data_IF_589196168729
#
_entry.id   IF_589196168729
#
_cell.length_a   1.000
_cell.length_b   1.000
_cell.length_c   1.000
_cell.angle_alpha   90.00
_cell.angle_beta   90.00
_cell.angle_gamma   90.00
#
_symmetry.space_group_name_H-M   'P 1'
#
loop_
_entity.id
_entity.type
_entity.pdbx_description
1 polymer ?
#
# COMPACT_ATOMS: atom_id res chain seq x y z
N UNK A 1 -27.27 -58.93 0.53
CA UNK A 1 -28.03 -58.47 -0.99
C UNK A 1 -29.27 -57.51 -0.57
N UNK A 2 -29.01 -56.08 -0.97
CA UNK A 2 -27.87 -55.04 -1.40
C UNK A 2 -28.22 -53.41 -1.48
N UNK A 3 -27.06 -52.67 -0.71
CA UNK A 3 -26.54 -51.61 -1.68
C UNK A 3 -28.01 -50.89 -2.12
N UNK A 4 -27.72 -49.43 -1.78
CA UNK A 4 -27.82 -48.16 -2.35
C UNK A 4 -28.43 -47.19 -1.32
N UNK A 5 -27.86 -45.94 -1.08
CA UNK A 5 -26.66 -45.09 -1.95
C UNK A 5 -26.73 -43.65 -1.55
N UNK A 6 -26.51 -43.40 -0.81
CA UNK A 6 -25.80 -42.12 -0.49
C UNK A 6 -25.45 -41.15 -1.57
N UNK A 7 -26.17 -40.01 -2.37
CA UNK A 7 -25.43 -39.26 -3.18
C UNK A 7 -25.41 -38.08 -2.56
N UNK A 8 -23.91 -37.89 -2.15
CA UNK A 8 -22.92 -36.56 -1.64
C UNK A 8 -22.34 -36.41 -2.59
N UNK A 9 -22.86 -35.69 -3.58
CA UNK A 9 -21.69 -35.02 -4.67
C UNK A 9 -22.46 -33.72 -5.62
N UNK A 10 -22.86 -32.90 -4.98
CA UNK A 10 -23.45 -31.44 -5.65
C UNK A 10 -22.53 -30.36 -5.34
N UNK A 11 -20.80 -30.74 -4.59
CA UNK A 11 -20.06 -29.69 -3.99
C UNK A 11 -18.57 -29.67 -4.89
N UNK A 12 -18.39 -30.45 -6.04
CA UNK A 12 -16.84 -30.37 -6.32
C UNK A 12 -16.36 -29.57 -7.48
N UNK A 13 -18.03 -29.04 -8.22
CA UNK A 13 -17.48 -27.98 -9.74
C UNK A 13 -17.26 -26.37 -9.04
N UNK A 14 -18.04 -26.03 -7.79
CA UNK A 14 -18.00 -25.09 -7.28
C UNK A 14 -16.70 -24.77 -6.52
N UNK A 15 -15.91 -25.56 -5.92
CA UNK A 15 -15.09 -25.82 -5.14
C UNK A 15 -13.58 -25.75 -6.61
N UNK A 16 -13.54 -26.18 -7.54
CA UNK A 16 -12.51 -26.15 -8.70
C UNK A 16 -12.35 -24.71 -9.16
N UNK A 17 -13.42 -23.96 -9.37
CA UNK A 17 -13.80 -22.68 -9.88
C UNK A 17 -13.24 -21.92 -8.52
N UNK A 18 -13.67 -21.81 -7.75
CA UNK A 18 -13.04 -20.84 -6.62
C UNK A 18 -11.52 -21.24 -6.46
N UNK A 19 -10.99 -22.25 -6.09
CA UNK A 19 -9.83 -22.45 -6.25
C UNK A 19 -8.68 -21.77 -7.27
N UNK A 20 -9.39 -21.21 -8.40
CA UNK A 20 -8.98 -20.99 -9.37
C UNK A 20 -8.60 -19.65 -10.11
N UNK A 21 -9.90 -18.38 -9.24
CA UNK A 21 -9.96 -17.76 -8.44
C UNK A 21 -8.99 -17.08 -7.06
N UNK A 22 -9.40 -17.65 -6.48
CA UNK A 22 -8.07 -17.48 -5.41
C UNK A 22 -6.53 -17.81 -6.07
N UNK A 23 -6.36 -18.53 -6.62
CA UNK A 23 -4.94 -18.56 -6.99
C UNK A 23 -4.69 -17.21 -7.96
N UNK A 24 -5.55 -17.16 -9.15
CA UNK A 24 -5.92 -15.99 -9.35
C UNK A 24 -5.52 -14.49 -8.61
N UNK A 25 -6.06 -14.30 -7.41
CA UNK A 25 -6.33 -13.01 -6.59
C UNK A 25 -5.06 -13.00 -5.54
N UNK A 26 -4.56 -14.48 -6.15
CA UNK A 26 -3.06 -14.42 -4.79
C UNK A 26 -1.91 -13.93 -5.77
N UNK A 27 -1.84 -14.31 -7.36
CA UNK A 27 -1.41 -13.87 -8.39
C UNK A 27 -1.18 -11.88 -8.33
N UNK A 28 -2.42 -11.73 -8.37
CA UNK A 28 -2.79 -9.95 -8.60
C UNK A 28 -2.09 -9.20 -7.56
N UNK A 29 -2.50 -10.12 -6.14
CA UNK A 29 -2.06 -9.09 -5.29
C UNK A 29 -0.69 -9.11 -4.91
N UNK A 30 0.24 -10.20 -5.16
CA UNK A 30 1.84 -10.20 -5.26
C UNK A 30 2.06 -9.23 -5.97
N UNK A 31 1.92 -8.94 -7.30
CA UNK A 31 2.01 -8.19 -8.10
C UNK A 31 1.73 -6.78 -7.82
N UNK A 32 0.67 -6.32 -7.41
CA UNK A 32 0.38 -5.19 -6.99
C UNK A 32 1.25 -4.94 -5.73
N UNK A 33 1.38 -5.46 -4.66
CA UNK A 33 2.29 -5.52 -3.46
C UNK A 33 4.02 -4.64 -4.19
N UNK A 34 4.04 -5.63 -5.24
CA UNK A 34 5.65 -5.27 -6.18
C UNK A 34 5.60 -4.12 -6.46
N UNK A 35 4.18 -3.84 -7.40
CA UNK A 35 4.22 -2.05 -7.83
C UNK A 35 4.03 -1.31 -7.18
N UNK A 36 3.44 -1.50 -5.98
CA UNK A 36 2.79 -0.36 -4.65
C UNK A 36 4.50 0.02 -4.17
N UNK A 37 5.00 -1.21 -3.57
CA UNK A 37 6.45 -1.04 -3.02
C UNK A 37 7.43 -0.48 -3.99
N UNK A 38 7.30 -0.51 -5.07
CA UNK A 38 8.33 0.38 -5.88
C UNK A 38 7.90 1.62 -6.16
N UNK A 39 6.57 1.87 -6.19
CA UNK A 39 6.27 3.28 -6.35
C UNK A 39 6.77 4.22 -5.40
N UNK A 40 6.69 5.55 -6.70
CA UNK A 40 6.97 6.46 -5.59
C UNK A 40 5.94 7.60 -5.28
N UNK A 41 6.11 8.45 -4.05
CA UNK A 41 4.91 9.06 -3.37
C UNK A 41 5.85 10.52 -3.34
N UNK A 42 5.78 11.62 -3.42
CA UNK A 42 6.10 13.23 -2.49
C UNK A 42 5.40 13.69 -2.59
N UNK A 43 5.82 14.80 -1.08
CA UNK A 43 5.02 15.44 -0.64
C UNK A 43 5.81 16.45 -0.14
N UNK A 44 5.51 17.87 -0.26
CA UNK A 44 5.82 18.94 0.46
C UNK A 44 5.58 19.64 1.66
N UNK A 45 5.98 20.62 2.44
CA UNK A 45 5.94 21.58 3.48
C UNK A 45 6.63 23.21 2.78
N UNK A 46 6.27 24.21 3.84
CA UNK A 46 6.65 25.34 3.64
C UNK A 46 6.64 26.03 1.99
N UNK A 47 5.26 25.43 1.32
CA UNK A 47 5.33 26.58 0.09
C UNK A 47 6.15 25.76 -0.86
N UNK A 48 6.66 24.45 -0.33
CA UNK A 48 7.45 23.72 -1.47
C UNK A 48 8.92 24.37 -1.15
N UNK A 49 9.74 24.72 0.09
CA UNK A 49 10.80 24.92 0.44
C UNK A 49 11.34 23.58 1.01
N UNK A 50 10.80 22.46 1.60
CA UNK A 50 11.15 21.04 1.53
C UNK A 50 10.17 20.28 0.84
N UNK A 51 10.62 19.50 0.24
CA UNK A 51 10.18 18.31 -0.78
C UNK A 51 10.78 17.15 -0.72
N UNK A 52 10.28 16.09 0.26
CA UNK A 52 10.39 14.37 0.56
C UNK A 52 9.87 13.26 -0.84
N UNK A 53 10.60 12.41 -0.64
CA UNK A 53 10.05 11.19 -1.85
C UNK A 53 10.07 10.27 -0.73
N UNK A 54 8.89 9.55 -0.97
CA UNK A 54 9.23 7.89 -0.36
C UNK A 54 8.71 7.07 -1.54
N UNK A 55 9.12 5.51 -1.02
CA UNK A 55 8.29 4.67 -1.61
C UNK A 55 6.94 3.88 -0.79
N UNK A 56 6.55 3.04 -1.47
CA UNK A 56 5.22 2.00 -0.83
C UNK A 56 6.13 1.40 0.68
N UNK A 57 7.24 1.18 0.36
CA UNK A 57 8.03 0.39 1.53
C UNK A 57 7.89 1.37 2.91
N UNK A 58 7.76 2.59 2.26
CA UNK A 58 7.94 3.45 3.42
C UNK A 58 9.69 3.68 3.82
N UNK A 59 10.33 3.76 2.69
CA UNK A 59 11.73 4.41 2.98
C UNK A 59 11.61 5.48 2.30
N UNK A 60 12.56 6.44 2.69
CA UNK A 60 13.02 8.19 2.30
C UNK A 60 13.58 7.72 1.28
N UNK A 61 13.61 8.39 0.20
CA UNK A 61 14.59 8.00 -0.96
C UNK A 61 15.23 9.45 -1.20
N UNK A 62 14.45 10.38 -0.94
CA UNK A 62 15.48 11.64 -0.83
C UNK A 62 14.42 13.16 -0.47
N UNK A 63 15.19 14.31 -0.24
CA UNK A 63 15.27 15.25 0.90
C UNK A 63 15.44 16.06 -0.40
N UNK A 64 14.87 17.26 -0.38
CA UNK A 64 15.09 18.29 -1.01
C UNK A 64 14.71 19.60 -0.01
N UNK A 65 15.82 20.51 -0.07
CA UNK A 65 15.74 21.50 0.80
C UNK A 65 16.16 22.37 0.30
N UNK A 66 15.29 24.11 -0.32
CA UNK A 66 15.76 24.99 -0.73
C UNK A 66 16.86 25.88 -0.21
N UNK A 67 17.35 26.47 -0.36
CA UNK A 67 17.33 27.51 0.36
C UNK A 67 17.25 28.45 1.32
N UNK A 68 15.96 28.92 0.70
CA UNK A 68 14.83 29.81 1.31
C UNK A 68 14.59 29.27 2.82
N UNK A 69 14.96 28.12 3.23
CA UNK A 69 14.82 27.08 4.22
C UNK A 69 15.75 26.97 4.73
N UNK A 70 16.71 27.60 4.97
CA UNK A 70 18.23 27.49 5.71
C UNK A 70 18.68 28.66 5.84
N UNK A 71 17.80 28.70 7.12
CA UNK A 71 18.52 30.03 8.15
C UNK A 71 19.23 29.54 8.96
N UNK A 72 20.31 29.73 9.25
CA UNK A 72 21.11 29.36 10.56
C UNK A 72 20.83 30.06 12.02
N UNK A 73 19.88 30.86 11.79
CA UNK A 73 19.35 31.95 12.99
C UNK A 73 17.73 31.18 13.12
N UNK A 74 17.40 30.18 12.53
CA UNK A 74 15.98 29.57 12.92
C UNK A 74 16.10 28.46 12.19
N UNK A 75 16.69 27.49 12.70
CA UNK A 75 16.78 25.71 12.43
C UNK A 75 15.04 24.75 12.99
N UNK A 76 14.60 25.75 14.14
CA UNK A 76 13.93 25.13 14.41
C UNK A 76 12.42 25.28 13.46
N UNK A 77 12.34 26.45 12.41
CA UNK A 77 11.73 26.39 11.59
C UNK A 77 11.90 25.01 10.50
N UNK A 78 13.46 24.94 10.02
CA UNK A 78 13.85 23.65 9.24
C UNK A 78 13.81 22.83 9.70
N UNK A 79 13.69 22.00 10.84
CA UNK A 79 13.08 20.91 11.21
C UNK A 79 11.51 20.86 11.50
N UNK A 80 10.77 21.57 11.86
CA UNK A 80 9.51 21.77 11.35
C UNK A 80 8.73 20.91 10.13
N UNK A 81 9.59 21.58 9.37
CA UNK A 81 9.13 21.88 7.53
C UNK A 81 9.60 19.89 7.05
N UNK A 82 11.21 20.33 7.83
CA UNK A 82 10.87 18.30 7.61
C UNK A 82 10.30 17.60 7.87
N UNK A 83 9.95 17.48 9.53
CA UNK A 83 9.29 16.75 10.07
C UNK A 83 7.65 16.54 9.66
N UNK A 84 7.31 17.86 9.03
CA UNK A 84 5.87 18.13 8.20
C UNK A 84 6.29 16.94 6.77
N UNK A 85 7.01 17.51 5.90
CA UNK A 85 6.94 16.99 4.99
C UNK A 85 7.29 15.54 4.80
N UNK A 86 8.19 14.81 5.75
CA UNK A 86 8.26 13.34 5.24
C UNK A 86 7.26 12.67 6.35
N UNK A 87 6.10 13.00 7.39
CA UNK A 87 5.34 12.54 7.94
C UNK A 87 4.22 12.48 6.69
N UNK A 88 3.76 13.56 5.94
CA UNK A 88 3.29 13.65 4.76
C UNK A 88 3.65 12.67 3.36
N UNK A 89 4.51 12.37 3.15
CA UNK A 89 4.86 11.53 1.97
C UNK A 89 4.63 10.36 2.47
N UNK A 90 4.48 9.53 3.93
CA UNK A 90 4.43 8.41 4.74
C UNK A 90 3.33 8.25 4.66
N UNK A 91 2.29 9.66 5.05
CA UNK A 91 1.07 8.79 4.94
C UNK A 91 0.60 8.62 3.66
N UNK A 92 1.05 9.45 2.56
CA UNK A 92 0.59 9.47 1.32
C UNK A 92 0.59 8.44 0.60
N UNK A 93 2.14 7.45 1.26
CA UNK A 93 2.26 5.96 0.51
C UNK A 93 1.53 4.85 1.01
N UNK A 94 1.11 5.12 2.21
CA UNK A 94 0.03 4.27 3.22
C UNK A 94 -0.82 4.67 3.14
N UNK A 95 -1.74 5.55 2.52
CA UNK A 95 -3.10 5.73 2.05
C UNK A 95 -3.56 4.86 0.57
N UNK A 96 -2.10 5.09 -0.22
CA UNK A 96 -1.79 5.02 -1.48
C UNK A 96 -2.39 3.30 -1.49
N UNK A 97 -1.35 2.40 -0.65
CA UNK A 97 -1.14 1.13 -0.70
C UNK A 97 -2.19 0.82 -0.03
N UNK A 98 -3.28 1.30 0.91
CA UNK A 98 -4.03 0.67 1.77
C UNK A 98 -5.28 1.01 0.36
N UNK A 99 -5.66 2.08 -0.01
CA UNK A 99 -6.28 2.57 -0.88
C UNK A 99 -6.38 1.09 -2.23
N UNK A 100 -5.43 0.81 -2.86
CA UNK A 100 -4.90 0.04 -4.35
C UNK A 100 -5.53 -1.02 -3.90
N UNK A 101 -4.80 -1.54 -2.11
CA UNK A 101 -5.23 -3.12 -2.07
C UNK A 101 -6.47 -3.33 -1.66
N UNK A 102 -7.60 -2.57 -1.22
CA UNK A 102 -8.82 -2.30 -0.65
C UNK A 102 -9.54 -2.58 -1.89
N UNK A 103 -9.45 -1.79 -3.09
CA UNK A 103 -9.54 -1.84 -4.61
C UNK A 103 -9.52 -3.23 -5.17
N UNK A 104 -8.67 -4.07 -4.80
CA UNK A 104 -8.73 -5.61 -4.81
C UNK A 104 -9.25 -6.40 -4.32
N UNK A 105 -9.05 -6.15 -3.53
CA UNK A 105 -10.12 -7.22 -2.32
C UNK A 105 -11.60 -6.48 -2.46
N UNK A 106 -11.76 -5.48 -3.04
CA UNK A 106 -13.62 -5.72 -3.21
C UNK A 106 -13.79 -4.81 -1.94
N UNK A 107 -13.14 -4.34 -0.69
CA UNK A 107 -13.37 -3.89 0.57
C UNK A 107 -13.30 -4.93 1.71
N UNK A 108 -13.25 -6.27 1.08
CA UNK A 108 -13.11 -6.95 2.26
C UNK A 108 -11.71 -6.97 3.01
N UNK A 109 -11.46 -6.38 4.04
CA UNK A 109 -10.54 -7.08 5.11
C UNK A 109 -10.62 -8.15 5.23
N UNK A 110 -9.54 -8.93 4.37
CA UNK A 110 -9.65 -10.21 4.64
C UNK A 110 -9.40 -10.93 5.76
N UNK A 111 -9.86 -11.86 6.48
CA UNK A 111 -9.28 -12.27 8.15
C UNK A 111 -8.21 -12.73 7.63
N UNK A 112 -6.97 -12.28 8.24
CA UNK A 112 -5.47 -13.16 8.35
C UNK A 112 -4.59 -12.08 7.71
N UNK A 113 -4.80 -11.00 7.31
CA UNK A 113 -3.72 -10.53 6.74
C UNK A 113 -2.85 -9.09 7.31
N UNK A 114 -3.26 -9.13 8.53
CA UNK A 114 -2.15 -8.47 9.16
C UNK A 114 -1.61 -8.58 10.62
#
# INVERSE_FOLDING_TARGET
MARGGFPGMMGGGNMQQLARQAQKLQQQMAKMQEELDAREFEAASGGGMVTVKVNGKKEVLSISIKPEAVDPDDVEMLEDLVCAAVNEALRTASEAVEREMGRLTGGMSMPGLF
#
